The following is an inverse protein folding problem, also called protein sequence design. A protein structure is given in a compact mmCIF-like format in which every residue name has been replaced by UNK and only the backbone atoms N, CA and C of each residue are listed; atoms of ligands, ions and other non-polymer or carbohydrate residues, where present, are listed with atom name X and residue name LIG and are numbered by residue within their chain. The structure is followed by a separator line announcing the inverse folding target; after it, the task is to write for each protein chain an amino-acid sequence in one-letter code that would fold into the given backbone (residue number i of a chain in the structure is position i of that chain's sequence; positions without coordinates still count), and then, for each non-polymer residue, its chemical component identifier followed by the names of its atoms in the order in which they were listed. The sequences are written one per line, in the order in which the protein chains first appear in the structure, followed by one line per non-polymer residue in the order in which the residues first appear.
data_IF_565907860557
#
_entry.id   IF_565907860557
#
_cell.length_a   1.000
_cell.length_b   1.000
_cell.length_c   1.000
_cell.angle_alpha   90.00
_cell.angle_beta   90.00
_cell.angle_gamma   90.00
#
_symmetry.space_group_name_H-M   'P 1'
#
loop_
_entity.id
_entity.type
_entity.pdbx_description
1 polymer ?
#
# COMPACT_ATOMS: atom_id res chain seq x y z
N UNK A 1 -26.22 26.62 5.24
CA UNK A 1 -24.65 25.94 4.93
C UNK A 1 -23.86 25.75 5.79
N UNK A 2 -24.12 24.66 6.53
CA UNK A 2 -23.13 24.27 8.52
C UNK A 2 -22.09 23.86 7.90
N UNK A 3 -21.04 24.30 8.39
CA UNK A 3 -19.78 24.25 8.59
C UNK A 3 -19.29 23.20 9.42
N UNK A 4 -19.03 22.09 8.77
CA UNK A 4 -18.78 20.60 9.52
C UNK A 4 -17.49 20.87 10.39
N UNK A 5 -17.38 20.54 11.71
CA UNK A 5 -16.12 20.95 12.89
C UNK A 5 -15.22 20.12 11.86
N UNK A 6 -13.82 20.02 12.10
CA UNK A 6 -13.21 19.96 11.62
C UNK A 6 -12.58 18.47 13.07
N UNK A 7 -12.67 17.36 12.55
CA UNK A 7 -12.61 16.41 13.49
C UNK A 7 -10.75 16.06 13.95
N UNK A 8 -10.39 15.38 15.32
CA UNK A 8 -9.57 15.69 15.72
C UNK A 8 -8.00 15.00 14.95
N UNK A 9 -7.05 15.77 15.29
CA UNK A 9 -5.59 16.08 14.41
C UNK A 9 -5.26 15.11 13.44
N UNK A 10 -5.77 13.71 13.81
CA UNK A 10 -5.13 12.50 12.99
C UNK A 10 -5.68 11.83 11.62
N UNK A 11 -6.85 12.83 11.31
CA UNK A 11 -7.59 12.45 10.07
C UNK A 11 -6.83 13.51 8.60
N UNK A 12 -6.31 14.55 8.76
CA UNK A 12 -5.93 15.28 7.58
C UNK A 12 -5.14 14.58 6.91
N UNK A 13 -3.98 13.52 7.74
CA UNK A 13 -2.89 13.29 7.22
C UNK A 13 -2.83 12.48 6.33
N UNK A 14 -4.26 11.82 5.82
CA UNK A 14 -4.24 10.68 4.53
C UNK A 14 -5.11 10.61 3.80
N UNK A 15 -5.06 11.06 2.67
CA UNK A 15 -6.40 11.16 1.75
C UNK A 15 -6.99 9.77 1.74
N UNK A 16 -8.21 9.42 1.38
CA UNK A 16 -8.87 8.30 1.18
C UNK A 16 -9.75 8.62 -0.59
N UNK A 17 -8.85 7.49 -1.15
CA UNK A 17 -9.80 7.34 -2.37
C UNK A 17 -10.69 6.41 -2.19
N UNK A 18 -12.15 7.01 -2.53
CA UNK A 18 -13.00 5.90 -2.60
C UNK A 18 -12.48 5.20 -4.45
N UNK A 19 -12.65 4.35 -4.42
CA UNK A 19 -12.86 2.95 -5.51
C UNK A 19 -13.89 2.01 -5.19
N UNK A 20 -15.63 2.13 -5.87
CA UNK A 20 -16.39 1.49 -5.62
C UNK A 20 -16.55 0.85 -4.73
N UNK A 21 -16.47 1.30 -3.53
CA UNK A 21 -16.50 0.97 -2.26
C UNK A 21 -15.38 0.72 -1.54
N UNK A 22 -14.25 0.32 -2.21
CA UNK A 22 -12.84 0.33 -1.88
C UNK A 22 -12.39 1.53 -1.43
N UNK A 23 -11.27 1.63 -0.32
CA UNK A 23 -10.97 2.76 -0.16
C UNK A 23 -9.13 2.64 -0.72
N UNK A 24 -8.86 3.47 -0.94
CA UNK A 24 -7.00 3.91 -1.09
C UNK A 24 -6.54 4.76 0.25
N UNK A 25 -5.91 3.99 0.75
CA UNK A 25 -5.00 5.21 1.72
C UNK A 25 -3.73 5.73 0.95
N UNK A 26 -3.64 7.20 1.44
CA UNK A 26 -2.70 7.85 0.63
C UNK A 26 -2.34 8.94 1.71
N UNK A 27 -0.44 8.81 1.42
CA UNK A 27 -0.04 9.91 2.38
C UNK A 27 1.46 10.00 1.77
N UNK A 28 1.78 11.40 1.46
CA UNK A 28 3.11 11.58 1.09
C UNK A 28 3.90 11.89 2.44
N UNK A 29 5.04 11.30 2.68
CA UNK A 29 5.98 11.50 4.28
C UNK A 29 6.27 12.93 3.66
N UNK A 30 6.54 13.43 4.62
CA UNK A 30 7.17 15.06 5.08
C UNK A 30 8.25 15.13 4.92
N UNK A 31 9.51 14.19 5.19
CA UNK A 31 10.91 14.19 5.30
C UNK A 31 11.41 12.93 4.42
N UNK A 32 10.54 12.95 3.46
CA UNK A 32 10.89 12.14 2.10
C UNK A 32 12.22 11.74 1.67
N UNK A 33 12.90 12.96 1.91
CA UNK A 33 14.11 13.39 0.66
C UNK A 33 15.63 12.28 1.23
N UNK A 34 15.61 12.78 2.92
CA UNK A 34 16.50 12.21 3.26
C UNK A 34 16.69 10.92 3.25
N UNK A 35 15.22 10.39 3.90
CA UNK A 35 15.28 8.36 3.54
C UNK A 35 15.09 8.58 2.34
N UNK A 36 14.71 8.91 1.27
CA UNK A 36 15.18 8.06 -0.07
C UNK A 36 16.32 8.49 -0.84
N UNK A 37 17.26 9.46 -0.16
CA UNK A 37 18.40 9.70 -0.36
C UNK A 37 19.38 8.29 0.19
N UNK A 38 18.98 7.62 1.61
CA UNK A 38 19.43 6.36 2.25
C UNK A 38 19.08 5.60 1.54
N UNK A 39 17.52 5.05 1.14
CA UNK A 39 17.23 3.80 0.35
C UNK A 39 17.66 3.92 -1.28
N UNK A 40 17.80 4.73 -1.66
CA UNK A 40 18.38 4.52 -2.79
C UNK A 40 19.63 3.99 -3.03
N UNK A 41 20.66 4.11 -2.08
CA UNK A 41 21.71 3.68 -2.19
C UNK A 41 21.88 2.27 -1.96
N UNK A 42 21.21 1.98 -0.44
CA UNK A 42 20.39 0.91 0.35
C UNK A 42 20.14 -0.41 -1.10
N UNK A 43 19.27 0.51 -1.95
CA UNK A 43 18.51 -0.54 -2.73
C UNK A 43 19.79 -0.30 -3.80
N UNK A 44 19.99 0.51 -4.69
CA UNK A 44 21.15 0.30 -5.69
C UNK A 44 22.05 -1.02 -5.22
N UNK A 45 22.75 -0.83 -3.79
CA UNK A 45 23.97 -1.73 -3.49
C UNK A 45 22.99 -3.39 -3.02
N UNK A 46 21.93 -3.14 -3.14
CA UNK A 46 21.41 -4.46 -3.21
C UNK A 46 21.47 -5.30 -4.58
N UNK A 47 21.20 -4.29 -5.70
CA UNK A 47 21.09 -4.56 -7.12
C UNK A 47 21.56 -5.09 -7.79
N UNK A 48 23.22 -4.44 -6.80
CA UNK A 48 24.76 -4.62 -7.51
C UNK A 48 25.22 -6.50 -6.63
N UNK A 49 24.76 -6.44 -5.79
CA UNK A 49 24.68 -7.76 -5.27
C UNK A 49 24.38 -8.83 -6.28
N UNK A 50 23.26 -8.81 -6.43
CA UNK A 50 22.04 -10.06 -6.53
C UNK A 50 21.52 -9.05 -8.61
N UNK A 51 22.71 -8.61 -9.31
CA UNK A 51 22.09 -7.87 -10.50
C UNK A 51 20.43 -9.00 -11.32
N UNK A 52 20.38 -10.16 -11.14
CA UNK A 52 19.44 -11.05 -11.85
C UNK A 52 18.26 -10.93 -10.54
N UNK A 53 18.26 -10.25 -9.32
CA UNK A 53 16.61 -10.20 -8.79
C UNK A 53 15.59 -11.78 -8.79
N UNK A 54 14.86 -11.00 -8.56
CA UNK A 54 13.46 -12.39 -8.95
C UNK A 54 11.96 -11.45 -9.66
N UNK A 55 12.33 -11.25 -11.10
CA UNK A 55 11.38 -10.86 -11.65
C UNK A 55 10.05 -11.95 -11.74
N UNK A 56 8.71 -11.11 -11.21
CA UNK A 56 7.53 -11.88 -11.32
C UNK A 56 6.61 -10.99 -12.17
N UNK A 57 5.79 -10.32 -11.70
CA UNK A 57 5.03 -9.05 -12.59
C UNK A 57 5.30 -8.35 -13.26
N UNK A 58 6.73 -8.19 -13.66
CA UNK A 58 7.64 -7.00 -13.87
C UNK A 58 8.62 -7.38 -15.10
N UNK A 59 8.17 -6.27 -16.40
CA UNK A 59 8.62 -6.79 -17.47
C UNK A 59 9.59 -5.48 -17.76
N UNK A 60 11.39 -5.41 -17.51
CA UNK A 60 12.36 -4.80 -18.05
C UNK A 60 12.64 -3.71 -16.56
N UNK A 61 12.68 -4.80 -15.09
CA UNK A 61 12.32 -4.30 -14.05
C UNK A 61 13.45 -5.47 -12.95
N UNK A 62 14.02 -4.90 -11.69
CA UNK A 62 14.91 -5.27 -11.00
C UNK A 62 13.95 -5.27 -10.33
N UNK A 63 13.56 -6.89 -9.16
CA UNK A 63 12.96 -6.93 -7.97
C UNK A 63 14.15 -7.84 -7.13
N UNK A 64 14.10 -7.61 -5.98
CA UNK A 64 14.72 -8.08 -5.01
C UNK A 64 14.16 -9.30 -4.66
N UNK A 65 15.62 -10.08 -4.70
CA UNK A 65 15.09 -12.29 -4.13
C UNK A 65 14.59 -12.10 -2.97
N UNK A 66 15.51 -11.30 -2.36
CA UNK A 66 15.44 -11.36 -0.33
C UNK A 66 14.52 -9.89 -0.09
N UNK A 67 14.00 -10.71 1.05
CA UNK A 67 12.82 -9.96 1.79
C UNK A 67 13.69 -8.87 2.24
N UNK A 68 13.28 -7.39 1.82
CA UNK A 68 13.49 -6.08 2.21
C UNK A 68 13.06 -6.11 4.00
N UNK A 69 13.99 -5.67 4.75
CA UNK A 69 13.84 -5.10 5.84
C UNK A 69 13.47 -4.12 6.55
N UNK A 70 12.25 -3.59 6.36
CA UNK A 70 11.77 -2.54 6.67
C UNK A 70 12.17 -1.86 7.98
N UNK A 71 13.18 -1.39 8.53
CA UNK A 71 13.84 -1.01 9.58
C UNK A 71 13.94 0.40 9.68
N UNK A 72 14.02 1.13 11.16
CA UNK A 72 14.96 2.86 11.25
C UNK A 72 13.14 3.78 10.82
N UNK A 73 13.99 4.76 10.18
CA UNK A 73 12.67 5.54 9.58
C UNK A 73 11.90 5.20 8.68
N UNK A 74 12.22 4.36 7.91
CA UNK A 74 10.80 3.43 6.61
C UNK A 74 9.70 3.14 7.48
N UNK A 75 9.95 2.46 8.54
CA UNK A 75 9.06 1.81 9.34
C UNK A 75 8.09 2.60 10.27
N UNK A 76 8.31 4.40 10.32
CA UNK A 76 7.34 4.87 10.50
C UNK A 76 6.49 5.46 10.07
N UNK A 77 6.67 5.60 8.19
CA UNK A 77 5.43 5.76 7.33
C UNK A 77 4.89 4.31 7.22
N UNK A 78 5.05 3.37 6.92
CA UNK A 78 4.64 2.10 6.50
C UNK A 78 3.48 2.24 8.10
N UNK A 79 4.06 2.00 9.41
CA UNK A 79 3.44 1.85 10.56
C UNK A 79 2.25 2.83 10.59
N UNK A 80 2.26 3.84 10.10
CA UNK A 80 1.32 5.04 10.04
C UNK A 80 0.10 4.87 9.46
N UNK A 81 0.48 4.34 8.06
CA UNK A 81 -0.15 4.07 7.05
C UNK A 81 -1.45 2.94 7.57
N UNK A 82 -0.56 1.78 7.81
CA UNK A 82 -1.47 0.60 8.34
C UNK A 82 -1.97 1.25 10.12
N UNK A 83 -2.08 1.58 10.59
CA UNK A 83 -2.70 2.15 11.77
C UNK A 83 -3.83 3.15 11.24
N UNK A 84 -3.74 3.91 10.02
CA UNK A 84 -4.59 4.45 9.98
C UNK A 84 -5.88 3.60 9.10
N UNK A 85 -5.63 2.88 8.69
CA UNK A 85 -6.40 2.04 7.56
C UNK A 85 -7.18 1.05 8.64
N UNK A 86 -6.28 0.28 9.47
CA UNK A 86 -6.61 -0.15 11.07
C UNK A 86 -8.11 0.45 12.02
N UNK A 87 -7.65 1.75 12.24
CA UNK A 87 -8.35 2.94 12.95
C UNK A 87 -9.68 2.89 12.52
N UNK A 88 -9.58 2.67 10.45
CA UNK A 88 -10.92 3.36 9.90
C UNK A 88 -11.84 2.31 9.85
N UNK A 89 -11.35 0.72 9.49
CA UNK A 89 -12.35 -0.48 8.96
C UNK A 89 -12.36 -0.75 10.57
N UNK A 90 -11.59 -0.94 11.40
CA UNK A 90 -11.95 -2.04 12.56
C UNK A 90 -11.47 -0.49 14.19
N UNK A 91 -12.32 0.40 14.55
CA UNK A 91 -12.15 1.08 15.18
C UNK A 91 -12.58 0.17 16.85
N UNK A 92 -11.63 0.60 17.78
CA UNK A 92 -11.67 -0.28 18.56
C UNK A 92 -11.34 -1.79 19.00
N UNK A 93 -11.06 -2.47 17.54
CA UNK A 93 -10.37 -3.95 17.40
C UNK A 93 -8.64 -3.81 17.38
N UNK A 94 -8.17 -4.39 18.68
CA UNK A 94 -6.81 -4.52 19.23
C UNK A 94 -6.20 -5.55 17.51
N UNK A 95 -5.12 -4.86 17.09
CA UNK A 95 -4.76 -5.33 15.41
C UNK A 95 -3.51 -5.07 15.50
N UNK A 96 -2.58 -5.90 14.71
CA UNK A 96 -1.07 -6.01 14.61
C UNK A 96 -0.78 -6.41 12.97
N UNK A 97 -0.26 -6.11 12.51
CA UNK A 97 0.15 -6.57 10.84
C UNK A 97 1.58 -7.17 10.80
N UNK A 98 1.70 -8.43 10.42
CA UNK A 98 2.78 -8.78 9.88
C UNK A 98 2.78 -8.71 8.44
N UNK A 99 4.03 -8.26 7.85
CA UNK A 99 4.49 -7.63 6.84
C UNK A 99 5.63 -7.83 6.00
N UNK A 100 5.66 -8.51 4.76
CA UNK A 100 6.62 -8.51 3.98
C UNK A 100 7.02 -7.36 3.42
N UNK A 101 8.31 -6.86 2.82
CA UNK A 101 8.70 -5.91 1.95
C UNK A 101 9.54 -6.80 0.81
N UNK A 102 9.64 -5.70 -0.15
CA UNK A 102 10.49 -5.71 -1.00
C UNK A 102 10.76 -4.77 -2.13
N UNK A 103 11.61 -4.94 -2.73
CA UNK A 103 12.33 -3.89 -3.64
C UNK A 103 12.30 -3.68 -5.17
N UNK A 104 12.30 -2.42 -5.70
CA UNK A 104 11.81 -2.76 -7.41
C UNK A 104 12.56 -1.50 -7.64
N UNK A 105 13.16 -1.80 -9.24
CA UNK A 105 14.04 -0.93 -9.56
C UNK A 105 13.85 -0.90 -11.29
N UNK A 106 12.32 -0.32 -11.69
CA UNK A 106 11.71 -0.22 -12.54
C UNK A 106 12.66 1.06 -13.94
N UNK A 107 13.55 0.33 -14.66
CA UNK A 107 13.92 1.46 -16.22
C UNK A 107 12.88 2.38 -17.00
N UNK A 108 13.70 3.40 -17.17
CA UNK A 108 12.44 3.68 -18.50
C UNK A 108 12.11 2.58 -19.60
N UNK A 109 10.78 3.06 -19.48
CA UNK A 109 10.04 1.86 -20.50
C UNK A 109 9.51 0.57 -19.72
N UNK A 110 9.95 0.62 -18.56
CA UNK A 110 9.52 -0.75 -18.00
C UNK A 110 8.14 -1.07 -17.17
N UNK A 111 7.58 -1.69 -17.00
CA UNK A 111 5.86 -1.47 -16.84
C UNK A 111 6.07 -2.98 -15.88
N UNK A 112 4.42 -2.77 -15.21
CA UNK A 112 4.25 -4.24 -14.12
C UNK A 112 3.05 -4.58 -14.82
N UNK A 113 2.73 -5.61 -15.27
CA UNK A 113 1.30 -6.32 -15.65
C UNK A 113 -0.01 -6.02 -14.57
N UNK A 114 -0.76 -6.21 -14.98
CA UNK A 114 -1.97 -6.53 -14.63
C UNK A 114 -1.95 -7.49 -13.43
N UNK A 115 -2.28 -7.44 -12.37
CA UNK A 115 -2.16 -8.00 -10.90
C UNK A 115 -3.19 -7.96 -9.75
N UNK A 116 -2.81 -9.08 -8.57
CA UNK A 116 -3.18 -8.81 -7.60
C UNK A 116 -2.41 -9.78 -6.59
N UNK A 117 -2.63 -9.37 -5.03
CA UNK A 117 -1.85 -9.70 -4.32
C UNK A 117 -2.66 -10.81 -3.91
N UNK A 118 -4.02 -11.11 -3.77
CA UNK A 118 -4.72 -11.87 -2.81
C UNK A 118 -4.05 -13.23 -2.57
N UNK A 119 -2.92 -14.25 -3.58
CA UNK A 119 -2.88 -15.30 -3.25
C UNK A 119 -0.95 -15.28 -2.63
N UNK A 120 -0.89 -14.02 -2.05
CA UNK A 120 0.15 -14.08 -1.44
C UNK A 120 0.15 -14.12 0.09
N UNK A 121 -1.47 -14.30 0.59
CA UNK A 121 -2.19 -14.71 1.88
C UNK A 121 -1.87 -13.00 2.60
N UNK A 122 -2.19 -11.95 1.83
CA UNK A 122 -2.05 -10.90 2.51
C UNK A 122 -4.05 -10.37 2.40
N UNK A 123 -3.78 -9.50 3.30
CA UNK A 123 -5.06 -8.82 3.68
C UNK A 123 -5.06 -7.31 2.76
N UNK A 124 -3.94 -6.82 3.31
CA UNK A 124 -3.82 -5.75 2.22
C UNK A 124 -2.10 -5.64 1.52
N UNK A 125 -1.95 -4.62 0.70
CA UNK A 125 -0.80 -4.51 -0.58
C UNK A 125 -0.40 -2.88 -0.52
N UNK A 126 0.55 -2.48 -0.27
CA UNK A 126 1.07 -0.95 -0.16
C UNK A 126 2.77 -1.25 -0.83
N UNK A 127 2.80 0.57 -1.08
CA UNK A 127 3.52 0.75 -1.97
C UNK A 127 4.13 2.17 -1.50
N UNK A 128 5.82 2.35 -1.10
CA UNK A 128 6.50 3.72 -1.03
C UNK A 128 7.14 3.80 -2.75
N UNK A 129 6.98 5.20 -2.82
CA UNK A 129 7.46 5.81 -3.30
C UNK A 129 9.12 6.62 -3.24
N UNK A 130 10.04 5.64 -3.30
CA UNK A 130 11.25 6.12 -3.40
C UNK A 130 11.91 7.04 -4.03
N UNK A 131 11.71 7.00 -5.53
CA UNK A 131 11.65 7.58 -6.86
C UNK A 131 10.15 7.41 -7.35
N UNK A 132 9.62 8.27 -7.67
CA UNK A 132 8.40 8.30 -8.18
C UNK A 132 7.94 9.35 -9.11
N UNK A 133 8.66 10.64 -9.25
CA UNK A 133 7.86 12.02 -9.92
C UNK A 133 8.18 11.32 -11.63
N UNK A 134 6.95 11.77 -12.39
CA UNK A 134 7.35 11.74 -13.51
C UNK A 134 7.72 9.94 -14.07
N UNK A 135 7.20 9.01 -13.40
CA UNK A 135 7.38 7.61 -13.70
C UNK A 135 6.12 7.10 -14.17
N UNK A 136 5.22 7.67 -14.16
CA UNK A 136 4.27 6.79 -14.63
C UNK A 136 3.10 6.85 -13.55
N UNK A 137 2.11 6.16 -13.76
CA UNK A 137 1.21 5.75 -13.45
C UNK A 137 0.54 4.32 -12.71
N UNK A 138 -0.15 4.85 -11.27
CA UNK A 138 -0.08 3.00 -11.05
C UNK A 138 -2.09 3.07 -11.35
N UNK A 139 -2.38 2.56 -11.82
CA UNK A 139 -3.80 2.33 -12.13
C UNK A 139 -4.48 0.75 -11.66
N UNK A 140 -5.91 1.06 -11.23
CA UNK A 140 -6.41 0.45 -10.09
C UNK A 140 -7.73 -0.47 -11.23
N UNK A 141 -7.85 -1.49 -10.90
CA UNK A 141 -9.49 -1.75 -11.65
C UNK A 141 -10.85 -1.36 -10.87
N UNK A 142 -11.93 -0.81 -11.46
CA UNK A 142 -12.78 -0.96 -10.81
C UNK A 142 -13.70 -1.95 -11.18
N UNK A 143 -14.56 -2.44 -10.60
CA UNK A 143 -15.50 -3.29 -10.79
C UNK A 143 -16.24 -3.17 -11.74
N UNK A 144 -16.59 -2.56 -12.27
CA UNK A 144 -16.80 -2.17 -13.67
C UNK A 144 -16.15 -2.52 -15.08
N UNK A 145 -15.05 -2.63 -14.78
CA UNK A 145 -13.90 -3.35 -15.27
C UNK A 145 -14.06 -4.68 -15.81
N UNK A 146 -13.84 -5.19 -14.41
CA UNK A 146 -14.54 -6.73 -14.40
C UNK A 146 -15.34 -7.16 -15.16
N UNK A 147 -16.90 -6.57 -15.15
CA UNK A 147 -17.96 -6.32 -15.68
C UNK A 147 -17.96 -6.70 -17.46
N UNK A 148 -16.86 -5.37 -17.89
CA UNK A 148 -16.70 -5.46 -18.80
C UNK A 148 -15.54 -6.19 -19.22
N UNK A 149 -14.90 -6.86 -18.84
CA UNK A 149 -13.74 -7.64 -19.47
C UNK A 149 -14.89 -9.42 -19.60
N UNK A 150 -15.96 -9.43 -19.13
CA UNK A 150 -16.38 -10.36 -18.97
C UNK A 150 -17.65 -10.00 -20.36
N UNK A 151 -18.21 -8.62 -20.54
CA UNK A 151 -18.74 -8.14 -21.44
C UNK A 151 -18.28 -7.49 -22.50
N UNK A 152 -18.10 -7.88 -24.30
CA UNK A 152 -17.73 -7.49 -25.47
C UNK A 152 -18.22 -6.48 -25.97
N UNK A 153 -17.99 -5.26 -25.77
CA UNK A 153 -18.85 -4.55 -26.61
C UNK A 153 -19.03 -3.20 -25.38
N UNK A 154 -18.95 -3.27 -24.32
CA UNK A 154 -19.11 -2.08 -23.85
C UNK A 154 -18.09 -1.01 -23.76
N UNK A 155 -18.24 0.18 -23.09
CA UNK A 155 -17.47 1.30 -23.69
C UNK A 155 -15.85 1.05 -22.58
N UNK A 156 -14.67 1.73 -23.23
CA UNK A 156 -13.89 1.37 -22.33
C UNK A 156 -13.93 1.74 -20.81
N UNK A 157 -13.67 1.22 -19.72
CA UNK A 157 -13.81 1.33 -18.47
C UNK A 157 -12.58 2.30 -17.76
N UNK A 158 -12.65 2.89 -17.31
CA UNK A 158 -11.78 4.09 -16.54
C UNK A 158 -11.24 3.33 -15.69
N UNK A 159 -9.86 3.00 -15.61
CA UNK A 159 -9.42 2.30 -14.42
C UNK A 159 -8.90 3.93 -13.17
N UNK A 160 -8.86 3.85 -12.54
CA UNK A 160 -8.73 4.61 -11.47
C UNK A 160 -7.03 4.96 -10.94
N UNK A 161 -6.23 5.78 -11.88
CA UNK A 161 -4.93 6.31 -12.16
C UNK A 161 -4.75 6.96 -10.66
N UNK A 162 -3.09 7.02 -10.09
CA UNK A 162 -2.57 7.73 -9.09
C UNK A 162 -1.13 8.04 -9.39
N UNK A 163 -0.88 9.41 -9.98
CA UNK A 163 0.32 9.80 -10.68
C UNK A 163 1.09 9.87 -8.73
N UNK A 164 2.54 8.88 -9.13
CA UNK A 164 2.77 9.05 -7.53
C UNK A 164 3.98 10.33 -7.98
N UNK A 165 4.87 10.49 -6.89
CA UNK A 165 5.40 11.34 -6.31
C UNK A 165 6.46 10.88 -5.47
N UNK A 166 7.79 11.31 -5.11
CA UNK A 166 8.84 11.14 -4.24
C UNK A 166 8.29 10.78 -2.70
N UNK A 167 8.38 10.00 -1.84
CA UNK A 167 7.60 10.19 -0.72
C UNK A 167 6.12 9.85 -0.61
N UNK A 168 5.51 9.40 -1.55
CA UNK A 168 4.11 8.57 -1.65
C UNK A 168 4.22 7.37 -1.24
N UNK A 169 2.94 7.07 -0.36
CA UNK A 169 2.45 6.16 0.43
C UNK A 169 1.46 5.90 0.33
N UNK A 170 1.31 4.34 -0.47
CA UNK A 170 -0.16 3.73 -0.85
C UNK A 170 -0.60 2.19 -0.35
N UNK A 171 -1.66 2.34 0.13
CA UNK A 171 -2.22 1.35 0.60
C UNK A 171 -3.75 1.12 0.46
N UNK A 172 -3.58 -0.47 -0.62
CA UNK A 172 -5.11 -0.79 -0.44
C UNK A 172 -5.26 -2.27 -0.19
N UNK A 173 -6.51 -2.66 -0.49
CA UNK A 173 -6.60 -4.28 -0.22
C UNK A 173 -5.99 -5.24 -1.11
N UNK A 174 -5.36 -6.19 -0.77
CA UNK A 174 -4.76 -7.34 -1.70
C UNK A 174 -5.36 -7.60 -3.08
N UNK A 175 -6.73 -7.55 -2.45
CA UNK A 175 -7.10 -8.29 -3.80
C UNK A 175 -7.55 -7.18 -5.20
N UNK A 176 -7.44 -6.13 -4.91
CA UNK A 176 -7.70 -5.01 -5.77
C UNK A 176 -6.37 -4.98 -7.07
N UNK A 177 -7.04 -5.37 -7.99
CA UNK A 177 -6.28 -5.61 -9.28
C UNK A 177 -5.26 -3.82 -9.71
N UNK A 178 -4.18 -4.34 -10.31
CA UNK A 178 -3.80 -2.89 -10.43
C UNK A 178 -2.65 -3.48 -11.34
N UNK A 179 -1.95 -2.46 -12.46
CA UNK A 179 -0.69 -2.23 -13.34
C UNK A 179 0.05 -1.26 -12.96
N UNK A 180 1.12 -1.10 -13.23
CA UNK A 180 1.96 0.48 -13.37
C UNK A 180 2.68 0.54 -15.02
N UNK A 181 1.66 1.34 -15.30
CA UNK A 181 1.96 1.68 -16.69
C UNK A 181 3.45 1.99 -16.91
N UNK A 182 3.99 1.87 -18.19
CA UNK A 182 5.22 2.29 -18.74
C UNK A 182 5.86 3.27 -18.09
N UNK A 183 7.58 3.48 -17.69
CA UNK A 183 7.82 4.55 -16.93
C UNK A 183 7.98 5.10 -18.60
N UNK A 184 7.21 6.64 -18.52
CA UNK A 184 7.69 7.04 -19.53
C UNK A 184 8.70 8.44 -19.44
N UNK A 185 9.82 8.40 -18.23
CA UNK A 185 10.66 9.19 -18.51
C UNK A 185 11.93 8.58 -18.68
N UNK A 186 12.59 9.42 -19.60
CA UNK A 186 13.60 8.93 -20.67
C UNK A 186 14.99 8.62 -20.14
N UNK A 187 15.37 8.98 -18.35
CA UNK A 187 16.66 8.45 -17.64
C UNK A 187 16.17 8.11 -16.25
N UNK A 188 15.07 8.29 -16.12
CA UNK A 188 14.77 7.90 -14.23
C UNK A 188 14.51 7.08 -13.98
N UNK A 189 14.90 6.08 -13.38
CA UNK A 189 14.30 5.19 -12.96
C UNK A 189 12.95 5.73 -11.59
N UNK A 190 11.90 4.42 -11.73
CA UNK A 190 11.05 4.04 -10.40
C UNK A 190 11.71 3.41 -9.42
N UNK A 191 11.53 3.75 -8.60
CA UNK A 191 12.35 3.32 -7.72
C UNK A 191 11.11 2.92 -6.62
N UNK A 192 10.98 1.58 -5.86
CA UNK A 192 9.48 1.50 -5.03
C UNK A 192 10.23 0.19 -3.92
N UNK A 193 9.59 0.65 -2.48
CA UNK A 193 9.32 -0.81 -1.91
C UNK A 193 7.68 -0.92 -2.05
N UNK A 194 7.50 -1.99 -2.31
CA UNK A 194 6.22 -2.81 -1.93
C UNK A 194 6.47 -3.47 -0.92
N UNK A 195 5.07 -3.75 -0.46
CA UNK A 195 4.50 -4.46 0.82
C UNK A 195 3.34 -4.95 0.68
N UNK A 196 3.49 -6.26 2.02
CA UNK A 196 2.01 -7.01 1.84
C UNK A 196 2.14 -6.81 3.55
N UNK A 197 0.53 -7.06 4.04
CA UNK A 197 0.51 -6.84 5.19
C UNK A 197 -0.75 -7.79 5.32
N UNK A 198 -0.43 -8.55 6.51
CA UNK A 198 -1.11 -9.51 7.17
C UNK A 198 -1.84 -9.26 8.21
N UNK A 199 -3.42 -8.91 8.51
CA UNK A 199 -3.44 -8.27 9.61
C UNK A 199 -3.97 -9.40 10.75
N UNK A 200 -3.56 -9.17 11.98
CA UNK A 200 -3.67 -10.36 12.98
C UNK A 200 -4.52 -9.37 14.00
N UNK A 201 -5.57 -9.60 14.19
CA UNK A 201 -6.72 -9.40 15.35
C UNK A 201 -6.37 -9.74 16.74
N UNK A 202 -6.08 -9.32 17.91
CA UNK A 202 -5.66 -9.56 18.98
C UNK A 202 -7.09 -10.21 19.68
N UNK A 203 -7.27 -11.42 20.61
CA UNK A 203 -8.69 -11.48 21.10
C UNK A 203 -8.53 -10.50 22.18
N UNK A 204 -9.75 -9.75 22.36
CA UNK A 204 -10.40 -9.42 23.59
C UNK A 204 -9.96 -10.29 24.65
N UNK A 205 -9.23 -9.52 25.82
CA UNK A 205 -9.77 -10.05 27.26
C UNK A 205 -10.78 -10.39 27.55
N UNK A 206 -10.81 -11.54 27.91
CA UNK A 206 -12.28 -11.98 28.17
C UNK A 206 -12.70 -11.06 29.04
N UNK A 207 -13.98 -10.49 29.28
CA UNK A 207 -14.42 -9.37 30.26
C UNK A 207 -14.56 -10.25 31.37
N UNK A 208 -13.75 -9.81 32.16
CA UNK A 208 -13.95 -10.15 33.49
C UNK A 208 -15.51 -10.29 33.98
N UNK A 209 -16.01 -11.59 34.15
CA UNK A 209 -17.78 -12.15 34.29
C UNK A 209 -17.71 -10.71 35.76
N UNK A 210 -18.85 -9.95 35.50
CA UNK A 210 -18.87 -9.36 37.04
C UNK A 210 -19.46 -10.23 37.87
N UNK A 211 -19.15 -10.01 38.98
CA UNK A 211 -19.51 -10.81 40.44
C UNK A 211 -20.94 -11.37 40.38
N UNK A 212 -21.14 -12.30 40.12
CA UNK A 212 -23.07 -12.88 39.93
C UNK A 212 -23.22 -12.29 41.52
N UNK A 213 -24.36 -10.88 41.58
CA UNK A 213 -24.81 -10.75 42.61
C UNK A 213 -25.78 -11.79 43.66
N UNK A 214 -25.44 -12.46 44.33
CA UNK A 214 -25.71 -13.13 45.18
C UNK A 214 -26.99 -12.72 46.10
N UNK A 215 -27.88 -12.24 45.24
CA UNK A 215 -28.99 -11.60 46.12
C UNK A 215 -29.97 -12.81 46.63
N UNK A 216 -29.31 -12.94 48.30
CA UNK A 216 -29.95 -13.47 49.56
C UNK A 216 -31.01 -12.53 49.54
N UNK A 217 -32.28 -12.85 49.00
CA UNK A 217 -33.62 -12.70 49.75
C UNK A 217 -34.26 -13.54 50.82
N UNK A 218 -34.07 -12.81 51.99
CA UNK A 218 -34.77 -13.19 53.27
C UNK A 218 -36.18 -12.50 53.49
#
# INVERSE_FOLDING_TARGET
MEKKKDGPIGQDIIAKIPVQDTRLFYKRWENYENLNNLLINEIMTMREKDPKGMPQTNEGCWRSAEKYKCEGELFKPMSMILAAWTDYFMPNIPADAEVVYWTNVNEPGSLNMFHAHYMANADLSGVYYVQGSGTGVIRFATHEQLYRMIAPGMPHSNMIGHEPHDGDILLFPSYLQHDLVANPHPTRQRITIGFNAKIKTKKRPAEEKSPKDNGNIK
#
